data_IF_480633814474
#
_entry.id   IF_480633814474
#
_cell.length_a   1.000
_cell.length_b   1.000
_cell.length_c   1.000
_cell.angle_alpha   90.00
_cell.angle_beta   90.00
_cell.angle_gamma   90.00
#
_symmetry.space_group_name_H-M   'P 1'
#
loop_
_entity.id
_entity.type
_entity.pdbx_description
1 polymer ?
#
# COMPACT_ATOMS: atom_id res chain seq x y z
N UNK A 1 4.62 8.82 7.51
CA UNK A 1 4.37 8.85 6.79
C UNK A 1 4.66 8.37 5.44
N UNK A 2 6.23 7.77 5.53
CA UNK A 2 7.07 6.88 4.88
C UNK A 2 6.30 5.59 3.95
N UNK A 3 5.65 4.56 4.89
CA UNK A 3 4.71 3.19 4.81
C UNK A 3 3.45 3.94 3.93
N UNK A 4 2.92 5.18 3.72
CA UNK A 4 2.06 5.73 2.50
C UNK A 4 2.92 5.58 1.14
N UNK A 5 3.34 6.65 1.59
CA UNK A 5 4.77 6.70 0.12
C UNK A 5 4.68 5.45 -0.64
N UNK A 6 5.71 3.86 0.77
CA UNK A 6 6.10 3.09 -0.18
C UNK A 6 4.88 1.99 -0.50
N UNK A 7 3.63 2.32 -0.10
CA UNK A 7 2.16 1.62 -1.03
C UNK A 7 1.96 2.13 -1.96
N UNK A 8 1.91 3.21 -2.06
CA UNK A 8 1.58 4.07 -3.27
C UNK A 8 2.73 3.94 -4.55
N UNK A 9 3.76 3.77 -4.61
CA UNK A 9 4.67 3.25 -4.76
C UNK A 9 4.82 1.79 -5.63
N UNK A 10 4.35 0.65 -4.72
CA UNK A 10 4.08 -0.80 -4.54
C UNK A 10 2.94 -0.85 -6.04
N UNK A 11 1.96 -0.25 -4.86
CA UNK A 11 0.56 -0.11 -5.79
C UNK A 11 0.86 0.79 -7.60
N UNK A 12 1.89 1.23 -8.03
CA UNK A 12 1.85 2.20 -9.40
C UNK A 12 2.84 0.87 -9.85
N UNK A 13 3.64 0.41 -9.24
CA UNK A 13 4.31 -0.85 -9.93
C UNK A 13 3.89 -1.95 -10.06
N UNK A 14 2.31 -2.20 -9.76
CA UNK A 14 1.75 -3.15 -10.07
C UNK A 14 2.16 -4.49 -9.10
N UNK A 15 2.91 -4.08 -7.61
CA UNK A 15 3.59 -5.09 -6.93
C UNK A 15 2.36 -5.69 -5.30
N UNK A 16 2.15 -6.88 -5.13
CA UNK A 16 1.42 -7.02 -4.24
C UNK A 16 1.73 -5.81 -3.06
N UNK A 17 0.78 -5.05 -2.28
CA UNK A 17 0.80 -4.29 -1.57
C UNK A 17 0.65 -5.86 -0.08
N UNK A 18 2.27 -5.85 0.65
CA UNK A 18 2.28 -6.72 1.88
C UNK A 18 3.52 -6.30 2.70
N UNK A 19 3.59 -6.53 3.89
CA UNK A 19 4.47 -6.51 4.81
C UNK A 19 5.81 -6.74 4.51
N UNK A 20 6.27 -7.53 3.63
CA UNK A 20 7.46 -8.15 3.09
C UNK A 20 8.12 -6.92 2.12
N UNK A 21 7.36 -6.09 1.39
CA UNK A 21 7.24 -5.44 -0.06
C UNK A 21 7.81 -3.86 0.55
N UNK A 22 6.22 -3.82 1.72
CA UNK A 22 6.98 -2.26 1.79
C UNK A 22 7.89 -2.39 3.18
N UNK A 23 8.33 -3.64 4.50
CA UNK A 23 9.64 -3.61 4.82
C UNK A 23 10.79 -3.73 3.86
N UNK A 24 10.83 -4.09 2.78
CA UNK A 24 11.92 -3.58 1.72
C UNK A 24 12.08 -2.91 1.00
N UNK A 25 11.04 -2.04 0.83
CA UNK A 25 11.21 -0.42 0.43
C UNK A 25 11.51 0.39 1.39
N UNK A 26 10.90 0.69 2.46
CA UNK A 26 11.57 1.45 3.60
C UNK A 26 13.42 0.96 4.38
N UNK A 27 13.69 -0.21 4.19
CA UNK A 27 14.82 -0.56 4.71
C UNK A 27 15.64 -0.32 3.13
N UNK A 28 15.35 0.09 2.14
CA UNK A 28 15.91 0.62 0.97
C UNK A 28 16.02 2.04 1.03
N UNK A 29 15.37 2.83 1.65
CA UNK A 29 15.20 4.25 1.84
C UNK A 29 16.23 4.14 3.51
N UNK A 30 16.47 3.63 4.23
CA UNK A 30 17.15 3.35 5.01
C UNK A 30 16.75 4.19 6.33
N UNK A 31 15.13 3.69 6.18
CA UNK A 31 14.10 3.58 7.47
C UNK A 31 14.16 2.46 7.81
N UNK A 32 13.55 2.09 9.14
CA UNK A 32 13.33 1.50 10.06
C UNK A 32 11.91 1.37 9.92
N UNK A 33 11.31 -0.04 9.38
CA UNK A 33 9.67 -0.74 9.20
C UNK A 33 9.46 -0.83 10.88
N UNK A 34 8.88 0.04 10.82
CA UNK A 34 7.29 -0.50 11.78
C UNK A 34 6.29 -1.15 11.73
N UNK A 35 6.56 -2.45 12.44
CA UNK A 35 5.63 -2.88 12.17
C UNK A 35 3.94 -3.15 12.45
N UNK A 36 4.06 -2.27 13.37
CA UNK A 36 2.66 -1.74 14.00
C UNK A 36 1.92 -1.33 12.72
N UNK A 37 2.80 -0.13 12.53
CA UNK A 37 1.91 0.76 11.42
C UNK A 37 1.95 0.07 9.88
N UNK A 38 2.67 -0.82 9.55
CA UNK A 38 2.62 -1.31 8.39
C UNK A 38 1.19 -2.72 8.53
N UNK A 39 0.93 -3.06 9.28
CA UNK A 39 0.07 -4.27 9.69
C UNK A 39 -1.08 -3.50 9.96
N UNK A 40 -1.50 -2.14 10.39
CA UNK A 40 -2.67 -1.46 10.14
C UNK A 40 -2.82 -0.64 9.05
N UNK A 41 -2.08 -0.44 8.38
CA UNK A 41 -2.10 0.15 6.87
C UNK A 41 -2.78 -0.42 5.99
N UNK A 42 -1.89 -1.91 6.30
CA UNK A 42 -2.65 -3.89 5.29
C UNK A 42 -3.76 -3.93 5.53
N UNK A 43 -4.33 -3.26 6.64
CA UNK A 43 -5.58 -4.04 7.27
C UNK A 43 -6.83 -2.69 7.21
N UNK A 44 -5.99 -1.43 6.75
CA UNK A 44 -6.95 -0.46 6.42
C UNK A 44 -6.71 -0.44 4.60
N UNK A 45 -6.18 -1.13 3.97
CA UNK A 45 -6.19 -1.12 2.85
C UNK A 45 -7.29 -2.47 2.21
N UNK A 46 -6.87 -3.32 3.30
CA UNK A 46 -7.76 -4.52 2.89
C UNK A 46 -9.22 -4.63 3.04
N UNK A 47 -9.60 -3.12 3.74
CA UNK A 47 -10.89 -2.82 3.53
C UNK A 47 -11.23 -1.59 2.77
N UNK A 48 -10.51 -1.12 1.87
CA UNK A 48 -10.15 -0.07 0.85
C UNK A 48 -9.72 -1.21 -0.66
N UNK A 49 -11.09 -1.93 -0.86
CA UNK A 49 -11.26 -2.75 -2.19
C UNK A 49 -10.44 -1.43 -3.69
N UNK A 50 -8.97 -1.65 -4.03
CA UNK A 50 -8.82 -0.42 -5.01
C UNK A 50 -10.13 -1.19 -6.44
N UNK A 51 -10.11 -2.58 -6.28
CA UNK A 51 -10.50 -2.91 -7.56
C UNK A 51 -12.23 -2.37 -7.24
N UNK A 52 -12.86 -2.37 -6.78
CA UNK A 52 -14.26 -1.68 -6.12
C UNK A 52 -13.96 0.08 -6.84
N UNK A 53 -13.47 0.80 -6.21
CA UNK A 53 -13.19 2.34 -6.54
C UNK A 53 -12.76 2.16 -8.06
N UNK A 54 -12.06 1.34 -8.44
CA UNK A 54 -11.72 1.35 -9.99
C UNK A 54 -13.13 0.88 -11.15
N UNK A 55 -13.57 -0.19 -10.76
CA UNK A 55 -14.74 -0.22 -11.40
C UNK A 55 -16.20 0.71 -11.04
N UNK A 56 -15.88 1.45 -10.11
CA UNK A 56 -16.57 2.44 -10.22
C UNK A 56 -16.91 3.96 -11.01
N UNK A 57 -15.68 4.16 -11.53
CA UNK A 57 -14.46 5.23 -12.33
C UNK A 57 -15.68 4.99 -14.06
N UNK A 58 -14.81 2.95 -14.17
CA UNK A 58 -15.68 3.35 -15.51
C UNK A 58 -17.01 3.32 -15.63
N UNK A 59 -17.92 3.29 -15.16
CA UNK A 59 -19.57 3.37 -14.57
C UNK A 59 -20.22 4.28 -14.41
N UNK A 60 -19.30 6.18 -14.74
CA UNK A 60 -19.95 7.36 -14.75
C UNK A 60 -20.21 7.45 -16.26
N UNK A 61 -21.20 7.71 -16.77
CA UNK A 61 -20.97 8.63 -18.05
C UNK A 61 -21.04 10.04 -18.06
#
# INVERSE_FOLDING_TARGET
MECIYATLLLHHAGQKINEENIKRVLKAANIEPEEIKIKALIAALSEVNLEEVLKGVATMP
#
